data_IF_514706261130
#
_entry.id   IF_514706261130
#
_cell.length_a   1.000
_cell.length_b   1.000
_cell.length_c   1.000
_cell.angle_alpha   90.00
_cell.angle_beta   90.00
_cell.angle_gamma   90.00
#
_symmetry.space_group_name_H-M   'P 1'
#
loop_
_entity.id
_entity.type
_entity.pdbx_description
1 polymer ?
#
# COMPACT_ATOMS: atom_id res chain seq x y z
N UNK A 1 -7.83 -32.63 10.91
CA UNK A 1 -7.97 -32.29 9.79
C UNK A 1 -6.71 -32.19 9.08
N UNK A 2 -6.33 -33.63 8.30
CA UNK A 2 -5.05 -33.56 7.03
C UNK A 2 -5.10 -32.20 5.84
N UNK A 3 -3.92 -31.56 6.01
CA UNK A 3 -3.79 -30.19 5.05
C UNK A 3 -3.57 -31.00 3.94
N UNK A 4 -3.81 -30.04 2.61
CA UNK A 4 -4.42 -30.80 1.12
C UNK A 4 -2.69 -30.76 1.08
N UNK A 5 -1.88 -31.78 0.13
CA UNK A 5 -0.76 -31.44 -0.27
C UNK A 5 -0.99 -30.03 -1.52
N UNK A 6 0.39 -30.19 -1.91
CA UNK A 6 0.84 -29.20 -2.85
C UNK A 6 -0.01 -29.54 -4.36
N UNK A 7 -0.01 -30.87 -4.81
CA UNK A 7 -0.45 -31.04 -5.95
C UNK A 7 -2.22 -31.28 -5.76
N UNK A 8 -2.86 -31.42 -4.60
CA UNK A 8 -4.15 -31.31 -4.56
C UNK A 8 -4.28 -29.79 -4.82
N UNK A 9 -3.78 -28.81 -4.07
CA UNK A 9 -4.21 -27.60 -4.03
C UNK A 9 -4.11 -26.91 -5.51
N UNK A 10 -3.04 -27.40 -6.43
CA UNK A 10 -3.11 -27.12 -7.65
C UNK A 10 -4.20 -27.83 -8.90
N UNK A 11 -4.80 -29.10 -8.48
CA UNK A 11 -5.56 -29.76 -8.91
C UNK A 11 -7.02 -28.84 -8.92
N UNK A 12 -7.16 -28.28 -7.83
CA UNK A 12 -8.52 -27.53 -7.29
C UNK A 12 -8.29 -26.09 -7.74
N UNK A 13 -7.00 -25.22 -7.65
CA UNK A 13 -7.09 -24.04 -7.74
C UNK A 13 -7.05 -23.78 -9.49
N UNK A 14 -5.74 -24.54 -10.18
CA UNK A 14 -5.45 -24.64 -11.81
C UNK A 14 -6.83 -24.10 -12.52
N UNK A 15 -7.88 -24.77 -12.77
CA UNK A 15 -9.30 -24.56 -12.95
C UNK A 15 -9.82 -23.33 -12.71
N UNK A 16 -9.78 -22.89 -11.89
CA UNK A 16 -10.00 -21.33 -11.11
C UNK A 16 -9.90 -20.80 -12.08
N UNK A 17 -8.02 -20.56 -12.30
CA UNK A 17 -7.14 -19.79 -13.12
C UNK A 17 -7.50 -19.54 -14.83
N UNK A 18 -7.94 -20.84 -14.79
CA UNK A 18 -8.19 -20.67 -16.16
C UNK A 18 -9.37 -20.73 -17.06
N UNK A 19 -10.44 -20.22 -16.05
CA UNK A 19 -12.02 -19.85 -16.08
C UNK A 19 -11.34 -18.44 -16.15
N UNK A 20 -10.97 -17.79 -14.73
CA UNK A 20 -10.66 -16.40 -15.12
C UNK A 20 -10.03 -15.69 -16.35
N UNK A 21 -8.90 -16.12 -16.56
CA UNK A 21 -8.22 -15.98 -17.73
C UNK A 21 -9.44 -15.57 -18.96
N UNK A 22 -10.14 -16.25 -19.02
CA UNK A 22 -11.42 -16.78 -20.65
C UNK A 22 -12.34 -15.09 -20.44
N UNK A 23 -12.45 -14.74 -19.43
CA UNK A 23 -12.94 -13.26 -18.72
C UNK A 23 -12.39 -11.78 -18.67
N UNK A 24 -10.99 -12.35 -18.32
CA UNK A 24 -9.90 -11.79 -17.97
C UNK A 24 -10.47 -9.99 -18.62
N UNK A 25 -10.99 -9.55 -19.50
CA UNK A 25 -11.00 -8.29 -20.60
C UNK A 25 -12.52 -7.59 -19.96
N UNK A 26 -13.42 -9.09 -19.55
CA UNK A 26 -14.81 -8.24 -19.24
C UNK A 26 -14.78 -8.48 -17.62
N UNK A 27 -13.83 -8.90 -17.06
CA UNK A 27 -13.70 -9.01 -15.78
C UNK A 27 -12.46 -9.66 -14.76
N UNK A 28 -11.64 -7.90 -15.03
CA UNK A 28 -10.09 -8.60 -14.54
C UNK A 28 -9.54 -9.27 -12.70
N UNK A 29 -10.94 -8.25 -12.65
CA UNK A 29 -11.27 -9.03 -11.11
C UNK A 29 -10.89 -10.45 -10.32
N UNK A 30 -11.71 -11.16 -11.27
CA UNK A 30 -12.36 -12.84 -11.55
C UNK A 30 -10.55 -13.23 -11.69
N UNK A 31 -9.52 -12.60 -12.36
CA UNK A 31 -7.84 -13.24 -12.46
C UNK A 31 -7.52 -12.98 -11.42
N UNK A 32 -7.25 -11.58 -10.95
CA UNK A 32 -6.70 -10.93 -9.34
C UNK A 32 -7.38 -12.12 -8.61
N UNK A 33 -8.74 -12.41 -8.02
CA UNK A 33 -8.96 -13.55 -6.88
C UNK A 33 -8.81 -14.46 -7.18
N UNK A 34 -8.60 -15.24 -8.40
CA UNK A 34 -8.43 -16.71 -8.61
C UNK A 34 -6.66 -16.36 -8.44
N UNK A 35 -5.86 -15.71 -8.61
CA UNK A 35 -3.94 -15.77 -8.50
C UNK A 35 -4.27 -15.63 -6.95
N UNK A 36 -4.47 -14.88 -6.17
CA UNK A 36 -4.75 -14.48 -4.71
C UNK A 36 -5.23 -16.21 -4.10
N UNK A 37 -5.69 -16.41 -4.72
CA UNK A 37 -6.33 -17.55 -3.98
C UNK A 37 -5.52 -18.89 -3.73
N UNK A 38 -4.94 -18.73 -5.65
CA UNK A 38 -3.92 -19.97 -5.87
C UNK A 38 -2.70 -19.96 -5.30
N UNK A 39 -2.20 -18.71 -4.63
CA UNK A 39 -0.87 -18.29 -4.08
C UNK A 39 -0.80 -18.90 -2.50
N UNK A 40 -2.07 -17.94 -2.30
CA UNK A 40 -2.31 -18.25 -0.87
C UNK A 40 -2.71 -19.71 -0.29
N UNK A 41 -2.97 -20.21 -0.84
CA UNK A 41 -3.30 -21.71 -1.15
C UNK A 41 -2.52 -22.72 -1.11
N UNK A 42 -1.45 -22.28 -2.05
CA UNK A 42 -0.16 -22.93 -1.97
C UNK A 42 0.61 -22.88 -1.12
N UNK A 43 0.81 -21.27 -0.07
CA UNK A 43 1.46 -21.15 0.65
C UNK A 43 0.98 -21.99 1.87
N UNK A 44 -0.08 -22.47 2.20
CA UNK A 44 -0.19 -23.00 2.99
C UNK A 44 -0.65 -24.37 3.19
N UNK A 45 -0.35 -24.90 2.05
CA UNK A 45 0.06 -26.56 1.43
C UNK A 45 1.03 -26.84 2.18
N UNK A 46 2.20 -26.33 2.70
CA UNK A 46 3.49 -26.67 2.69
C UNK A 46 3.75 -26.60 4.72
N UNK A 47 2.32 -26.19 5.15
CA UNK A 47 2.13 -25.43 6.81
C UNK A 47 1.91 -24.34 6.81
N UNK A 48 1.87 -23.90 8.40
CA UNK A 48 1.95 -22.09 8.00
C UNK A 48 2.78 -21.85 8.06
N UNK A 49 3.03 -20.88 7.12
CA UNK A 49 4.52 -19.97 7.13
C UNK A 49 4.77 -19.11 8.69
N UNK A 50 5.89 -18.78 8.64
CA UNK A 50 6.56 -18.21 9.61
C UNK A 50 6.09 -16.63 9.20
N UNK A 51 5.08 -16.28 10.64
CA UNK A 51 4.92 -14.53 10.53
C UNK A 51 5.38 -14.38 11.53
N UNK A 52 6.38 -15.02 12.35
CA UNK A 52 7.25 -14.06 13.77
C UNK A 52 8.18 -13.00 13.03
N UNK A 53 8.63 -13.68 11.78
CA UNK A 53 9.89 -12.33 11.25
C UNK A 53 9.26 -11.67 10.51
N UNK A 54 9.57 -9.74 10.83
CA UNK A 54 8.41 -9.16 9.67
C UNK A 54 8.90 -8.96 8.37
N UNK A 55 10.16 -9.21 7.85
CA UNK A 55 10.41 -10.00 6.82
C UNK A 55 9.62 -10.86 5.82
N UNK A 56 9.76 -12.03 6.55
CA UNK A 56 8.73 -13.00 5.77
C UNK A 56 7.00 -12.91 5.89
N UNK A 57 7.27 -12.14 7.37
CA UNK A 57 5.28 -12.38 7.36
C UNK A 57 5.25 -10.96 6.20
N UNK A 58 5.98 -10.03 5.25
CA UNK A 58 5.41 -9.53 4.58
C UNK A 58 5.84 -10.04 3.21
N UNK A 59 6.71 -10.96 2.99
CA UNK A 59 6.66 -11.30 1.61
C UNK A 59 5.98 -12.38 1.74
N UNK A 60 5.19 -13.44 2.83
CA UNK A 60 4.24 -14.46 2.54
C UNK A 60 2.67 -13.35 2.49
N UNK A 61 2.39 -12.75 3.19
CA UNK A 61 1.20 -12.45 2.90
C UNK A 61 0.74 -10.90 2.48
N UNK A 62 1.73 -10.17 2.49
CA UNK A 62 1.71 -8.67 2.01
C UNK A 62 1.94 -8.61 0.52
N UNK A 63 3.18 -8.96 0.10
CA UNK A 63 3.47 -9.23 -1.67
C UNK A 63 2.54 -9.95 -1.73
N UNK A 64 2.21 -10.70 -1.83
CA UNK A 64 1.50 -11.56 -2.95
C UNK A 64 0.07 -10.89 -2.91
N UNK A 65 -0.44 -10.02 -2.04
CA UNK A 65 -1.68 -9.46 -2.50
C UNK A 65 -1.62 -8.10 -2.34
N UNK A 66 -0.08 -7.22 -2.36
CA UNK A 66 -0.19 -5.73 -3.07
C UNK A 66 0.21 -5.74 -4.75
N UNK A 67 1.39 -7.06 -4.84
CA UNK A 67 1.33 -7.00 -6.50
C UNK A 67 0.16 -7.46 -7.56
N UNK A 68 -0.32 -8.27 -6.90
CA UNK A 68 -1.86 -8.74 -7.36
C UNK A 68 -3.03 -7.84 -7.56
N UNK A 69 -2.97 -7.02 -6.95
CA UNK A 69 -3.87 -5.91 -6.59
C UNK A 69 -3.51 -4.54 -7.55
N UNK A 70 -2.24 -3.82 -7.20
CA UNK A 70 -1.94 -2.50 -8.03
C UNK A 70 -1.25 -2.54 -8.75
N UNK A 71 -0.23 -3.94 -9.59
CA UNK A 71 0.63 -3.56 -10.58
C UNK A 71 -0.03 -4.26 -11.42
N UNK A 72 -1.55 -4.27 -11.86
CA UNK A 72 -2.67 -4.45 -13.15
C UNK A 72 -2.82 -3.17 -14.16
N UNK A 73 -2.06 -1.92 -13.08
CA UNK A 73 -2.37 -0.65 -14.11
C UNK A 73 -1.49 -0.22 -14.34
N UNK A 74 -0.66 -0.74 -15.39
CA UNK A 74 0.60 -0.11 -16.07
C UNK A 74 1.13 1.08 -15.46
N UNK A 75 0.01 2.18 -15.06
CA UNK A 75 0.44 3.68 -14.31
C UNK A 75 1.21 3.73 -13.51
N UNK A 76 0.80 2.81 -12.36
CA UNK A 76 1.02 2.31 -10.98
C UNK A 76 2.35 1.65 -11.05
N UNK A 77 3.77 1.78 -10.65
CA UNK A 77 4.77 1.60 -9.97
C UNK A 77 4.48 1.47 -8.49
N UNK A 78 5.87 0.27 -8.13
CA UNK A 78 5.76 0.13 -6.59
C UNK A 78 6.95 -0.27 -6.38
N UNK A 79 7.51 -0.23 -5.08
CA UNK A 79 8.67 -0.75 -4.29
C UNK A 79 8.45 -0.47 -2.90
N UNK A 80 9.18 -1.96 -2.48
CA UNK A 80 9.41 -2.08 -1.09
C UNK A 80 10.87 -1.52 -0.63
N UNK A 81 10.52 -1.13 0.60
CA UNK A 81 11.94 -0.45 1.19
C UNK A 81 13.15 -1.13 1.08
N UNK A 82 12.97 -2.47 1.37
CA UNK A 82 14.97 -2.89 1.53
C UNK A 82 15.27 -3.72 0.33
N UNK A 83 14.28 -3.33 -1.11
CA UNK A 83 15.00 -4.13 -2.09
C UNK A 83 16.37 -3.04 -2.72
N UNK A 84 16.37 -1.86 -2.26
CA UNK A 84 17.40 -1.35 -2.96
C UNK A 84 18.43 -0.50 -1.46
N UNK A 85 19.52 -1.52 -1.22
CA UNK A 85 20.18 -1.09 0.00
C UNK A 85 21.67 -0.76 -0.28
N UNK A 86 21.87 0.08 -1.72
CA UNK A 86 23.31 0.04 -2.32
C UNK A 86 22.99 1.93 -2.64
N UNK A 87 22.15 2.77 -2.17
CA UNK A 87 22.04 3.75 -2.20
C UNK A 87 21.34 4.49 -0.98
N UNK A 88 22.29 5.19 -0.32
CA UNK A 88 21.70 6.18 0.34
C UNK A 88 21.01 7.29 -0.59
N UNK A 89 19.57 7.33 -0.22
CA UNK A 89 19.05 8.56 -0.85
C UNK A 89 20.01 9.64 0.04
N UNK A 90 20.57 10.37 -0.51
CA UNK A 90 21.01 11.74 -0.48
C UNK A 90 20.60 12.66 -1.07
N UNK A 91 19.11 12.72 -0.26
CA UNK A 91 17.83 13.75 -0.52
C UNK A 91 17.95 14.57 0.45
N UNK A 92 18.23 15.95 0.83
CA UNK A 92 18.44 16.69 1.88
C UNK A 92 17.39 16.37 2.69
N UNK A 93 17.63 16.83 3.57
CA UNK A 93 16.72 17.39 5.22
C UNK A 93 16.71 15.85 5.97
N UNK A 94 17.39 15.58 7.19
CA UNK A 94 17.44 14.39 7.97
C UNK A 94 16.32 13.72 8.75
N UNK A 95 15.40 14.03 8.13
CA UNK A 95 13.81 14.01 8.97
C UNK A 95 13.06 12.37 8.01
N UNK A 96 13.19 12.34 7.43
CA UNK A 96 12.12 11.84 6.13
C UNK A 96 11.58 10.52 6.99
N UNK A 97 10.71 9.82 7.32
CA UNK A 97 10.01 8.29 7.34
C UNK A 97 9.88 8.07 5.94
N UNK A 98 10.27 6.76 6.44
CA UNK A 98 10.71 5.85 5.11
C UNK A 98 9.37 4.81 5.30
N UNK A 99 8.84 4.17 4.25
CA UNK A 99 7.53 3.23 4.10
C UNK A 99 8.19 2.36 4.15
N UNK A 100 8.02 0.98 4.41
CA UNK A 100 7.91 -0.19 4.19
C UNK A 100 7.51 -0.77 2.55
N UNK A 101 6.79 -0.21 2.29
CA UNK A 101 5.99 -0.13 0.67
C UNK A 101 5.23 1.09 0.33
N UNK A 102 5.42 1.22 -1.20
CA UNK A 102 5.18 2.61 -1.92
C UNK A 102 4.41 2.46 -3.23
N UNK A 103 3.52 2.88 -3.47
CA UNK A 103 2.77 2.98 -4.95
C UNK A 103 3.01 4.31 -5.18
N UNK A 104 3.32 4.25 -6.61
CA UNK A 104 3.77 5.89 -6.93
C UNK A 104 3.47 5.56 -8.71
N UNK A 105 3.91 6.98 -9.35
CA UNK A 105 4.04 6.71 -10.90
C UNK A 105 5.21 7.83 -11.13
N UNK A 106 6.30 7.06 -12.05
CA UNK A 106 7.18 7.54 -12.88
C UNK A 106 6.98 7.97 -14.48
N UNK A 107 7.04 9.96 -14.36
CA UNK A 107 6.85 10.01 -15.65
C UNK A 107 8.38 10.42 -16.20
N UNK A 108 9.17 10.29 -16.77
CA UNK A 108 10.74 10.40 -17.19
C UNK A 108 11.38 10.20 -15.49
N UNK A 109 12.19 11.17 -15.54
CA UNK A 109 12.59 11.54 -14.14
C UNK A 109 11.63 11.84 -12.93
N UNK A 110 10.43 12.18 -12.82
CA UNK A 110 9.21 12.85 -11.99
C UNK A 110 8.94 11.63 -11.49
N UNK A 111 8.86 11.21 -10.02
CA UNK A 111 8.14 9.99 -9.10
C UNK A 111 7.43 10.89 -8.49
N UNK A 112 6.24 10.65 -8.38
CA UNK A 112 5.11 11.58 -7.09
C UNK A 112 4.37 10.07 -6.68
N UNK A 113 4.62 9.59 -5.21
CA UNK A 113 3.96 8.92 -4.26
C UNK A 113 2.66 8.91 -4.05
N UNK A 114 1.58 8.32 -4.43
CA UNK A 114 0.16 8.00 -4.10
C UNK A 114 -0.04 7.21 -2.89
N UNK A 115 0.45 6.02 -2.57
CA UNK A 115 -0.15 5.43 -1.52
C UNK A 115 1.18 5.03 -0.52
N UNK A 116 0.80 5.30 0.29
CA UNK A 116 2.35 4.01 1.34
C UNK A 116 1.62 2.91 2.08
N UNK A 117 2.54 2.35 2.54
CA UNK A 117 2.08 1.44 3.77
C UNK A 117 3.07 1.07 4.78
N UNK A 118 2.96 1.27 6.33
CA UNK A 118 3.45 0.84 7.54
C UNK A 118 2.78 -0.48 7.67
N UNK A 119 3.98 -1.64 7.99
CA UNK A 119 3.45 -3.17 8.57
C UNK A 119 4.21 -3.46 9.73
N UNK A 120 3.58 -3.62 10.47
CA UNK A 120 4.11 -4.63 11.58
C UNK A 120 4.12 -6.51 11.96
N UNK A 121 4.74 -7.50 12.11
CA UNK A 121 4.82 -8.63 12.47
C UNK A 121 3.84 -8.95 13.32
N UNK A 122 3.12 -9.82 13.59
CA UNK A 122 2.07 -9.91 14.41
C UNK A 122 2.97 -9.93 16.24
N UNK A 123 4.45 -10.52 15.88
CA UNK A 123 4.74 -10.63 17.25
C UNK A 123 5.72 -9.09 17.76
N UNK A 124 5.99 -8.16 17.34
CA UNK A 124 6.15 -7.04 17.35
C UNK A 124 4.68 -6.17 17.64
N UNK A 125 3.75 -6.52 17.80
CA UNK A 125 2.66 -6.08 18.50
C UNK A 125 2.52 -6.11 20.13
N UNK A 126 2.97 -6.99 20.44
CA UNK A 126 2.61 -6.85 21.98
C UNK A 126 3.50 -5.93 22.62
N UNK A 127 4.32 -5.14 22.63
CA UNK A 127 4.53 -3.53 23.47
C UNK A 127 4.27 -2.03 22.79
N UNK A 128 4.07 -2.38 21.64
CA UNK A 128 4.45 -0.99 20.72
C UNK A 128 3.15 -0.32 19.92
N UNK A 129 2.64 0.82 20.41
CA UNK A 129 1.36 1.67 20.69
C UNK A 129 1.00 1.63 19.31
N UNK A 130 0.14 0.86 18.80
CA UNK A 130 -0.42 1.48 18.07
C UNK A 130 -1.39 2.90 16.95
N UNK A 131 -0.82 3.68 18.13
CA UNK A 131 -1.21 4.89 17.81
C UNK A 131 0.30 5.80 16.81
N UNK A 132 1.40 5.17 17.59
CA UNK A 132 2.19 5.94 16.85
C UNK A 132 2.41 5.68 15.40
N UNK A 133 2.80 4.18 15.15
CA UNK A 133 2.40 3.79 13.46
C UNK A 133 0.89 4.39 12.75
N UNK A 134 0.07 5.14 13.03
CA UNK A 134 -0.59 5.35 12.45
C UNK A 134 -0.50 7.25 12.55
N UNK A 135 0.37 7.80 13.85
CA UNK A 135 0.69 9.23 12.96
C UNK A 135 2.12 9.06 12.20
N UNK A 136 3.25 7.99 12.28
CA UNK A 136 3.90 8.04 11.38
C UNK A 136 3.24 7.87 9.62
N UNK A 137 2.58 6.86 9.51
CA UNK A 137 1.36 6.84 8.20
C UNK A 137 0.66 8.15 7.94
N UNK A 138 0.38 8.77 8.90
CA UNK A 138 -0.17 9.83 8.65
C UNK A 138 0.63 11.04 7.67
N UNK A 139 1.65 11.47 8.65
CA UNK A 139 2.81 12.20 8.67
C UNK A 139 3.11 12.10 6.96
N UNK A 140 3.55 10.63 6.83
CA UNK A 140 3.99 9.77 5.45
C UNK A 140 3.00 10.42 4.40
N UNK A 141 1.46 10.32 4.25
CA UNK A 141 0.63 10.67 3.37
C UNK A 141 0.37 12.06 3.85
N UNK A 142 0.52 12.77 4.65
CA UNK A 142 0.88 14.44 4.49
C UNK A 142 1.78 15.25 3.41
N UNK A 143 2.90 13.79 3.86
CA UNK A 143 4.21 14.75 2.84
C UNK A 143 4.30 14.31 1.82
N UNK A 144 3.45 13.05 1.26
CA UNK A 144 3.09 12.87 -0.17
C UNK A 144 1.78 13.97 -0.91
N UNK A 145 0.80 14.20 0.35
CA UNK A 145 -0.02 15.30 -0.32
C UNK A 145 0.45 16.82 -0.71
N UNK A 146 1.63 17.06 0.13
CA UNK A 146 1.84 18.11 0.21
C UNK A 146 3.30 18.24 -1.07
N UNK A 147 3.70 17.14 -1.84
CA UNK A 147 4.47 17.50 -2.93
C UNK A 147 3.41 16.99 -4.05
N UNK A 148 1.85 16.69 -4.17
CA UNK A 148 1.33 16.74 -5.84
C UNK A 148 0.56 17.84 -5.44
N UNK A 149 0.59 18.68 -4.16
CA UNK A 149 0.07 19.91 -4.05
C UNK A 149 1.01 20.81 -5.08
N UNK A 150 2.30 20.69 -4.52
CA UNK A 150 3.42 21.45 -5.07
C UNK A 150 3.42 21.29 -6.93
N UNK A 151 3.16 20.29 -7.06
CA UNK A 151 3.07 19.54 -8.76
C UNK A 151 1.97 20.25 -9.31
N UNK A 152 0.91 20.88 -8.48
CA UNK A 152 0.04 21.01 -9.27
C UNK A 152 -1.34 19.86 -9.37
N UNK A 153 -1.17 18.91 -8.74
CA UNK A 153 -2.14 17.86 -8.84
C UNK A 153 -3.12 18.41 -8.69
N UNK A 154 -4.47 18.40 -9.00
CA UNK A 154 -5.88 19.21 -8.57
C UNK A 154 -6.13 18.08 -7.99
N UNK A 155 -6.98 18.88 -6.89
CA UNK A 155 -7.10 18.16 -5.53
C UNK A 155 -7.18 16.78 -5.30
N UNK A 156 -5.86 16.69 -4.99
CA UNK A 156 -4.92 15.59 -5.05
C UNK A 156 -5.32 14.38 -3.91
N UNK A 157 -5.58 12.76 -3.89
CA UNK A 157 -6.04 12.25 -2.64
C UNK A 157 -4.93 11.04 -2.64
N UNK A 158 -4.19 11.14 -1.89
CA UNK A 158 -3.54 10.14 -1.32
C UNK A 158 -3.90 8.75 -0.37
N UNK A 159 -3.31 7.42 -0.61
CA UNK A 159 -3.49 6.46 -0.20
C UNK A 159 -2.59 6.06 0.94
N UNK A 160 -3.31 5.21 2.80
CA UNK A 160 -2.32 4.58 3.32
C UNK A 160 -3.06 3.15 3.61
N UNK A 161 -2.06 2.46 3.78
CA UNK A 161 -2.09 0.68 4.26
C UNK A 161 -1.52 0.62 5.79
N UNK A 162 -2.01 0.81 6.91
CA UNK A 162 -1.30 -0.08 8.03
C UNK A 162 -1.87 -1.07 8.11
N UNK A 163 -0.66 -2.29 8.19
CA UNK A 163 -0.37 -3.23 8.96
C UNK A 163 0.00 -3.79 9.80
N UNK A 164 -0.96 -4.80 11.05
CA UNK A 164 -0.88 -4.27 12.17
C UNK A 164 -1.34 -6.20 12.90
N UNK A 165 -0.17 -6.94 12.29
CA UNK A 165 -0.48 -8.16 12.33
C UNK A 165 -0.89 -8.76 11.39
N UNK A 166 -1.99 -9.63 11.13
CA UNK A 166 -2.69 -9.99 10.56
C UNK A 166 -4.16 -9.11 10.16
N UNK A 167 -4.20 -7.73 10.92
CA UNK A 167 -5.02 -7.01 10.58
C UNK A 167 -4.85 -5.78 9.52
N UNK A 168 -5.41 -5.51 8.89
CA UNK A 168 -5.00 -4.56 7.92
C UNK A 168 -6.08 -3.01 8.09
N UNK A 169 -5.45 -1.77 7.78
CA UNK A 169 -6.68 -0.55 7.61
C UNK A 169 -6.30 0.36 6.65
N UNK A 170 -6.88 0.67 5.57
CA UNK A 170 -6.60 1.38 4.56
C UNK A 170 -7.44 3.06 5.01
N UNK A 171 -6.79 3.44 4.59
CA UNK A 171 -6.90 5.20 4.97
C UNK A 171 -7.04 6.17 3.37
N UNK A 172 -7.91 6.96 3.40
CA UNK A 172 -7.48 8.66 2.31
C UNK A 172 -6.74 9.45 2.80
N UNK A 173 -6.83 10.59 2.08
CA UNK A 173 -5.90 11.67 2.70
C UNK A 173 -6.18 13.03 1.72
N UNK A 174 -6.97 14.06 2.10
CA UNK A 174 -6.96 14.60 1.16
C UNK A 174 -6.70 15.89 2.17
N UNK A 175 -6.74 17.37 1.91
CA UNK A 175 -6.33 18.93 2.11
C UNK A 175 -7.56 19.55 1.70
N UNK A 176 -8.42 19.65 2.51
CA UNK A 176 -9.59 20.26 3.11
C UNK A 176 -9.52 21.25 3.53
N UNK A 177 -8.97 22.23 3.74
CA UNK A 177 -8.72 23.38 3.91
C UNK A 177 -7.23 24.13 4.75
N UNK A 178 -6.95 25.04 5.24
CA UNK A 178 -6.20 25.84 5.24
C UNK A 178 -4.99 24.80 6.71
N UNK A 179 -3.94 24.36 6.17
CA UNK A 179 -3.49 23.33 6.99
C UNK A 179 -4.29 22.25 8.05
N UNK A 180 -5.18 21.59 7.05
CA UNK A 180 -6.57 20.98 7.50
C UNK A 180 -6.33 19.73 7.01
N UNK A 181 -5.67 18.55 7.38
CA UNK A 181 -5.53 17.21 6.42
C UNK A 181 -6.56 16.36 7.27
N UNK A 182 -7.85 15.90 5.91
CA UNK A 182 -8.54 15.19 6.44
C UNK A 182 -7.77 13.39 6.04
N UNK A 183 -7.21 12.71 6.90
CA UNK A 183 -7.33 10.97 6.97
C UNK A 183 -8.88 10.44 7.45
N UNK A 184 -9.16 9.54 6.35
CA UNK A 184 -10.76 8.83 6.91
C UNK A 184 -9.97 7.66 6.66
N UNK A 185 -10.57 6.58 7.18
CA UNK A 185 -10.34 4.99 7.38
C UNK A 185 -11.55 4.57 6.78
N UNK A 186 -11.08 3.91 5.11
CA UNK A 186 -12.12 3.49 4.40
C UNK A 186 -12.24 2.05 4.51
N UNK A 187 -11.50 1.29 5.55
CA UNK A 187 -11.66 0.20 5.74
C UNK A 187 -11.12 -0.76 6.71
N UNK A 188 -11.45 -1.59 7.28
CA UNK A 188 -10.66 -2.49 8.14
C UNK A 188 -10.40 -3.96 8.53
N UNK A 189 -9.65 -4.65 8.06
CA UNK A 189 -10.19 -6.33 7.71
C UNK A 189 -9.32 -7.20 8.30
N UNK A 190 -9.50 -8.51 8.67
CA UNK A 190 -8.21 -9.62 8.72
C UNK A 190 -7.50 -9.96 8.26
N UNK A 191 -6.89 -10.10 7.71
CA UNK A 191 -5.71 -11.35 7.13
C UNK A 191 -5.91 -12.96 7.38
N UNK A 192 -5.81 -13.37 6.14
CA UNK A 192 -5.51 -15.00 6.40
C UNK A 192 -4.66 -15.09 6.91
N UNK A 193 -5.04 -16.05 7.91
CA UNK A 193 -3.98 -17.01 9.07
C UNK A 193 -3.26 -18.36 8.70
N UNK A 194 -4.55 -18.84 8.16
CA UNK A 194 -4.57 -20.30 7.99
C UNK A 194 -5.51 -20.58 6.77
N UNK A 195 -5.62 -21.86 6.21
CA UNK A 195 -6.40 -22.29 4.82
C UNK A 195 -8.21 -21.51 5.18
N UNK A 196 -8.60 -21.93 6.26
CA UNK A 196 -9.65 -22.14 6.24
C UNK A 196 -10.06 -20.46 6.27
N UNK A 197 -9.29 -19.32 6.56
CA UNK A 197 -9.46 -18.26 6.61
C UNK A 197 -8.97 -17.75 5.11
N UNK A 198 -8.96 -18.75 4.10
CA UNK A 198 -8.87 -18.21 2.83
C UNK A 198 -10.31 -17.77 2.21
N UNK A 199 -11.29 -18.13 2.78
CA UNK A 199 -12.93 -16.85 3.20
C UNK A 199 -12.36 -15.86 3.13
N UNK A 200 -11.89 -15.29 3.55
CA UNK A 200 -11.65 -13.60 3.72
C UNK A 200 -11.41 -13.07 2.67
N UNK A 201 -10.39 -13.42 1.78
CA UNK A 201 -9.65 -13.28 0.51
C UNK A 201 -10.76 -12.25 -0.60
N UNK A 202 -11.96 -11.98 -0.62
CA UNK A 202 -13.10 -11.64 -1.52
C UNK A 202 -13.15 -10.06 -0.49
N UNK A 203 -13.54 -10.28 0.58
CA UNK A 203 -13.57 -8.92 1.45
C UNK A 203 -12.08 -8.13 1.73
N UNK A 204 -10.58 -8.94 1.63
CA UNK A 204 -9.65 -8.18 1.37
C UNK A 204 -9.75 -7.69 0.39
N UNK A 205 -9.85 -8.02 -0.87
CA UNK A 205 -9.54 -8.00 -2.22
C UNK A 205 -10.22 -6.51 -2.50
N UNK A 206 -11.97 -6.79 -2.40
CA UNK A 206 -12.70 -5.55 -2.12
C UNK A 206 -12.24 -4.42 -1.16
N UNK A 207 -11.50 -4.42 -0.22
CA UNK A 207 -11.44 -3.26 0.43
C UNK A 207 -10.04 -2.62 0.18
N UNK A 208 -8.79 -3.48 -0.70
CA UNK A 208 -7.84 -2.76 -1.74
C UNK A 208 -7.64 -2.72 -2.80
N UNK A 209 -9.07 -3.15 -3.38
CA UNK A 209 -9.63 -2.24 -4.60
C UNK A 209 -10.38 -1.04 -4.28
N UNK A 210 -10.91 -0.69 -3.33
CA UNK A 210 -11.57 0.40 -2.84
C UNK A 210 -10.49 1.52 -3.15
N UNK A 211 -9.12 1.02 -2.28
CA UNK A 211 -8.10 2.19 -1.84
C UNK A 211 -7.67 2.15 -3.36
N UNK A 212 -7.45 1.46 -4.36
CA UNK A 212 -6.87 1.22 -5.53
C UNK A 212 -7.60 2.31 -6.49
N UNK A 213 -8.65 2.61 -6.66
CA UNK A 213 -10.02 3.05 -7.27
C UNK A 213 -9.28 4.63 -6.79
N UNK A 214 -9.28 4.93 -6.01
CA UNK A 214 -8.98 6.25 -4.66
C UNK A 214 -7.80 6.69 -5.40
N UNK A 215 -6.36 5.83 -5.23
CA UNK A 215 -5.11 6.12 -5.84
C UNK A 215 -5.03 6.48 -7.57
N UNK A 216 -5.71 5.26 -7.85
CA UNK A 216 -5.84 5.64 -10.08
C UNK A 216 -6.46 6.76 -10.14
N UNK A 217 -7.65 7.40 -9.19
CA UNK A 217 -8.37 8.85 -9.79
C UNK A 217 -7.03 9.99 -9.66
N UNK A 218 -6.29 9.72 -8.37
CA UNK A 218 -5.05 10.90 -8.34
C UNK A 218 -4.09 10.58 -9.42
N UNK A 219 -3.44 9.29 -9.58
CA UNK A 219 -2.67 8.88 -10.68
C UNK A 219 -2.68 9.47 -11.96
N UNK A 220 -4.11 9.27 -12.51
CA UNK A 220 -4.27 9.52 -13.67
C UNK A 220 -4.36 11.44 -13.61
N UNK A 221 -4.60 11.91 -12.93
CA UNK A 221 -4.38 13.47 -12.88
C UNK A 221 -3.30 13.76 -12.49
N UNK A 222 -2.67 13.08 -11.67
CA UNK A 222 -0.72 13.47 -11.41
C UNK A 222 -0.17 13.50 -12.96
N UNK A 223 -0.49 12.02 -13.52
CA UNK A 223 0.16 11.87 -14.96
C UNK A 223 0.13 12.69 -16.16
N UNK A 224 -1.40 13.54 -16.00
CA UNK A 224 -1.91 14.67 -16.37
C UNK A 224 -0.92 15.55 -16.74
N UNK A 225 -0.77 16.32 -15.16
CA UNK A 225 -0.06 17.20 -14.60
C UNK A 225 1.43 17.37 -15.14
N UNK A 226 2.10 16.18 -14.93
CA UNK A 226 3.23 15.68 -15.35
C UNK A 226 3.53 16.32 -16.71
N UNK A 227 2.75 15.34 -17.86
CA UNK A 227 1.73 15.78 -19.27
C UNK A 227 2.35 17.18 -19.38
N UNK A 228 1.71 18.26 -19.25
CA UNK A 228 1.26 19.34 -18.94
C UNK A 228 2.40 20.11 -18.43
N UNK A 229 3.09 19.68 -17.85
CA UNK A 229 4.63 20.55 -16.90
C UNK A 229 5.88 20.48 -18.20
N UNK A 230 5.36 19.60 -18.61
CA UNK A 230 6.83 19.03 -19.69
C UNK A 230 6.69 19.51 -20.90
N UNK A 231 4.83 20.45 -21.48
CA UNK A 231 5.15 21.03 -22.96
C UNK A 231 5.07 22.65 -21.45
N UNK A 232 5.69 23.06 -20.72
CA UNK A 232 5.86 24.31 -19.95
C UNK A 232 4.38 24.80 -19.78
N UNK A 233 3.31 23.98 -19.46
CA UNK A 233 2.48 24.79 -18.83
C UNK A 233 2.26 24.88 -17.09
N UNK A 234 2.48 25.86 -16.49
CA UNK A 234 2.54 26.29 -15.21
C UNK A 234 1.53 25.64 -14.44
N UNK A 235 2.23 25.40 -13.24
CA UNK A 235 0.94 24.50 -12.22
C UNK A 235 -0.74 25.59 -12.02
N UNK A 236 -1.43 25.17 -11.92
CA UNK A 236 -2.34 25.79 -10.98
C UNK A 236 -2.53 24.65 -9.92
N UNK A 237 -2.58 25.05 -8.37
CA UNK A 237 -2.65 24.80 -7.20
C UNK A 237 -4.19 24.76 -7.24
N UNK A 238 -4.30 23.83 -6.64
CA UNK A 238 -5.79 23.01 -6.33
C UNK A 238 -5.76 22.29 -5.35
N UNK A 239 -5.64 22.24 -4.32
CA UNK A 239 -5.79 23.38 -3.38
C UNK A 239 -4.73 24.29 -3.50
N UNK A 240 -4.61 25.93 -3.22
CA UNK A 240 -3.20 26.63 -2.83
C UNK A 240 -2.44 25.88 -1.86
N UNK A 241 -1.10 26.11 -2.84
CA UNK A 241 0.27 26.19 -1.68
C UNK A 241 0.21 26.72 -0.46
N UNK A 242 -0.34 27.76 -0.21
CA UNK A 242 -0.55 28.40 1.12
C UNK A 242 -1.35 27.52 1.74
N UNK A 243 -1.98 26.53 1.77
CA UNK A 243 -2.52 25.89 2.73
C UNK A 243 -1.63 24.85 3.28
N UNK A 244 -0.64 24.65 2.81
CA UNK A 244 -0.02 23.79 3.23
C UNK A 244 0.96 23.63 4.29
N UNK A 245 1.02 22.73 5.78
CA UNK A 245 1.96 22.76 6.69
C UNK A 245 2.94 21.69 6.51
N UNK A 246 4.45 22.71 6.77
CA UNK A 246 5.24 21.87 6.47
C UNK A 246 6.30 21.90 7.87
N UNK A 247 5.62 21.99 9.01
CA UNK A 247 5.92 21.67 10.61
C UNK A 247 5.95 20.15 11.01
N UNK A 248 7.45 19.85 10.94
CA UNK A 248 7.14 18.26 11.01
C UNK A 248 6.83 18.24 12.92
N UNK A 249 6.27 17.18 13.31
CA UNK A 249 5.91 16.71 14.55
C UNK A 249 7.12 15.77 14.86
N UNK A 250 7.98 16.14 15.71
CA UNK A 250 9.18 15.32 15.96
C UNK A 250 8.44 14.27 16.60
N UNK A 251 8.66 13.04 16.38
CA UNK A 251 8.51 11.24 17.21
C UNK A 251 9.60 11.15 17.70
N UNK A 252 9.86 11.66 19.13
CA UNK A 252 11.14 10.96 19.85
C UNK A 252 10.60 9.94 19.52
N UNK A 253 11.53 8.65 19.95
CA UNK A 253 11.99 7.28 20.14
C UNK A 253 11.77 7.37 21.80
N UNK A 254 11.02 7.00 22.08
CA UNK A 254 11.62 6.82 23.80
C UNK A 254 12.53 5.81 23.91
N UNK A 255 13.58 5.84 24.30
CA UNK A 255 14.78 4.84 24.55
C UNK A 255 14.56 3.65 25.12
N UNK A 256 14.61 2.34 24.78
CA UNK A 256 14.52 1.42 25.55
C UNK A 256 15.19 1.62 26.66
N UNK A 257 14.45 1.59 27.80
CA UNK A 257 14.95 0.92 28.72
C UNK A 257 15.47 -0.57 28.86
N UNK A 258 16.76 -0.32 29.06
CA UNK A 258 17.15 -1.91 29.48
C UNK A 258 16.97 -1.91 31.12
N UNK A 259 16.08 -3.07 31.49
CA UNK A 259 15.91 -3.94 32.23
C UNK A 259 16.49 -5.29 32.15
#
# INVERSE_FOLDING_TARGET
VRLPTWYEVQKITIPFLHEAMKTMDDNPLDLIVANILHRAALLFSNGTPDSDLEDSFMHNFIATLFEDIFMLDTILESKWANGQLSGKRKCDDGTHFKPDYVIFITQRSHRLDLSCAEAKSPINNRIIFPKSDLVKLGQEMRWMLNKLVREGVGKPVVGGILVTGFQTQTYKMELIDIGVYRMVELSKTLFFRNIHELTLIPTIVSNLLQLKHVILTTAKKANDRLCSKSKGIPPRHDPPVSWLRDTDIDLVKRQKTKE
#
